data_IF_763163516213
#
_entry.id   IF_763163516213
#
_cell.length_a   1.000
_cell.length_b   1.000
_cell.length_c   1.000
_cell.angle_alpha   90.00
_cell.angle_beta   90.00
_cell.angle_gamma   90.00
#
_symmetry.space_group_name_H-M   'P 1'
#
loop_
_entity.id
_entity.type
_entity.pdbx_description
1 polymer ?
#
# COMPACT_ATOMS: atom_id res chain seq x y z
N UNK A 1 -42.43 -2.49 11.28
CA UNK A 1 -42.28 -3.62 11.65
C UNK A 1 -41.32 -4.33 12.18
N UNK A 2 -40.66 -4.91 12.81
CA UNK A 2 -39.58 -6.10 13.45
C UNK A 2 -38.39 -6.44 11.82
N UNK A 3 -39.16 -6.56 11.13
CA UNK A 3 -38.37 -6.76 9.90
C UNK A 3 -37.66 -5.81 8.69
N UNK A 4 -38.41 -4.75 8.95
CA UNK A 4 -38.14 -3.07 8.80
C UNK A 4 -36.74 -3.19 9.47
N UNK A 5 -36.55 -3.10 10.94
CA UNK A 5 -36.00 -2.58 11.81
C UNK A 5 -34.44 -3.45 11.62
N UNK A 6 -34.71 -4.74 11.18
CA UNK A 6 -33.52 -5.50 11.03
C UNK A 6 -33.10 -5.90 9.98
N UNK A 7 -33.91 -5.42 8.69
CA UNK A 7 -33.29 -5.11 7.20
C UNK A 7 -32.57 -3.46 7.40
N UNK A 8 -33.41 -2.81 8.56
CA UNK A 8 -32.10 -0.99 8.28
C UNK A 8 -31.01 -1.48 9.09
N UNK A 9 -30.60 -2.38 10.24
CA UNK A 9 -29.55 -2.44 11.31
C UNK A 9 -28.50 -3.22 9.81
N UNK A 10 -29.15 -4.14 9.11
CA UNK A 10 -27.91 -4.79 8.67
C UNK A 10 -27.66 -4.07 7.38
N UNK A 11 -28.09 -3.36 6.78
CA UNK A 11 -27.88 -2.33 5.80
C UNK A 11 -27.09 -1.51 6.25
N UNK A 12 -27.10 -0.79 7.72
CA UNK A 12 -25.95 0.19 8.15
C UNK A 12 -24.72 -0.35 8.29
N UNK A 13 -24.79 -1.45 9.23
CA UNK A 13 -23.58 -2.49 9.05
C UNK A 13 -23.12 -2.69 7.84
N UNK A 14 -23.57 -2.94 6.83
CA UNK A 14 -22.71 -3.49 5.75
C UNK A 14 -22.33 -1.83 4.78
N UNK A 15 -23.37 -0.67 5.14
CA UNK A 15 -22.29 0.27 4.95
C UNK A 15 -21.06 1.00 5.55
N UNK A 16 -21.15 0.85 7.03
CA UNK A 16 -20.04 0.97 7.86
C UNK A 16 -18.58 0.20 7.56
N UNK A 17 -19.17 -1.34 7.34
CA UNK A 17 -17.98 -1.99 6.70
C UNK A 17 -17.28 -1.37 5.12
N UNK A 18 -18.56 -1.28 4.05
CA UNK A 18 -17.98 -0.55 2.96
C UNK A 18 -17.25 0.90 3.21
N UNK A 19 -17.81 1.58 4.09
CA UNK A 19 -16.64 2.80 4.55
C UNK A 19 -15.41 2.86 4.93
N UNK A 20 -15.35 1.35 5.81
CA UNK A 20 -14.49 1.34 6.35
C UNK A 20 -13.32 0.58 5.64
N UNK A 21 -13.77 -0.45 5.23
CA UNK A 21 -12.90 -1.08 3.65
C UNK A 21 -12.47 0.41 2.98
N UNK A 22 -13.13 0.95 2.48
CA UNK A 22 -12.59 2.30 1.19
C UNK A 22 -11.85 3.44 2.00
N UNK A 23 -11.48 3.63 3.48
CA UNK A 23 -10.98 4.20 4.10
C UNK A 23 -9.55 3.47 4.20
N UNK A 24 -9.23 2.15 4.33
CA UNK A 24 -7.94 1.32 4.21
C UNK A 24 -7.41 1.33 2.78
N UNK A 25 -8.46 1.50 1.88
CA UNK A 25 -7.86 1.44 0.51
C UNK A 25 -7.36 2.71 0.14
N UNK A 26 -7.76 3.56 0.47
CA UNK A 26 -6.91 5.23 0.49
C UNK A 26 -5.59 5.36 1.03
N UNK A 27 -6.07 5.09 2.55
CA UNK A 27 -4.48 4.69 3.39
C UNK A 27 -3.53 3.94 2.79
N UNK A 28 -3.41 2.99 2.25
CA UNK A 28 -2.77 2.00 1.50
C UNK A 28 -2.24 2.93 0.70
N UNK A 29 -3.42 3.23 -0.74
CA UNK A 29 -3.16 4.43 -1.92
C UNK A 29 -2.03 5.28 -1.23
N UNK A 30 -1.87 6.01 -0.19
CA UNK A 30 -1.09 7.45 -0.01
C UNK A 30 0.09 6.75 0.51
N UNK A 31 0.28 5.00 0.81
CA UNK A 31 1.42 4.64 1.00
C UNK A 31 2.60 4.38 0.26
N UNK A 32 2.14 4.27 -0.96
CA UNK A 32 2.85 4.14 -2.17
C UNK A 32 3.74 4.84 -2.65
N UNK A 33 4.90 4.41 -3.06
CA UNK A 33 5.74 5.64 -3.20
C UNK A 33 5.54 6.14 -4.50
N UNK A 34 4.57 6.70 -5.15
CA UNK A 34 4.18 7.90 -5.84
C UNK A 34 3.66 8.76 -5.55
N UNK A 35 3.38 9.91 -6.30
CA UNK A 35 2.87 11.04 -5.99
C UNK A 35 1.57 11.39 -6.08
N UNK A 36 1.13 11.81 -4.97
CA UNK A 36 -0.41 12.18 -4.64
C UNK A 36 -1.88 12.59 -5.63
N UNK A 37 -0.85 13.03 -6.52
CA UNK A 37 -1.73 13.26 -7.67
C UNK A 37 -2.14 11.75 -8.66
N UNK A 38 -1.63 10.89 -8.30
CA UNK A 38 -1.69 9.57 -9.17
C UNK A 38 -2.17 8.91 -7.91
N UNK A 39 -2.03 8.82 -6.94
CA UNK A 39 -2.24 8.16 -5.99
C UNK A 39 -4.09 8.02 -5.83
N UNK A 40 -4.16 9.46 -5.55
CA UNK A 40 -5.99 9.67 -5.48
C UNK A 40 -6.72 9.18 -6.56
N UNK A 41 -6.41 9.00 -7.67
CA UNK A 41 -6.96 8.60 -9.32
C UNK A 41 -7.29 7.02 -9.21
N UNK A 42 -6.21 6.00 -8.30
CA UNK A 42 -6.29 4.60 -8.64
C UNK A 42 -7.56 3.97 -8.00
N UNK A 43 -7.90 2.97 -8.44
CA UNK A 43 -9.26 1.97 -8.40
C UNK A 43 -8.73 1.12 -7.38
N UNK A 44 -9.54 0.50 -6.50
CA UNK A 44 -9.03 -0.55 -5.39
C UNK A 44 -8.39 -1.88 -6.09
N UNK A 45 -8.48 -2.46 -7.58
CA UNK A 45 -7.58 -3.44 -7.58
C UNK A 45 -6.23 -2.57 -8.25
N UNK A 46 -5.90 -1.43 -8.85
CA UNK A 46 -4.95 -1.25 -8.74
C UNK A 46 -3.88 -0.59 -8.12
N UNK A 47 -4.69 -0.41 -6.89
CA UNK A 47 -4.04 -0.07 -5.58
C UNK A 47 -3.43 -1.37 -5.11
N UNK A 48 -4.11 -2.72 -4.87
CA UNK A 48 -3.23 -3.80 -4.59
C UNK A 48 -2.59 -4.32 -5.32
N UNK A 49 -2.54 -3.92 -7.03
CA UNK A 49 -1.45 -4.47 -7.27
C UNK A 49 0.01 -4.31 -7.77
N UNK A 50 -0.33 -2.72 -7.25
CA UNK A 50 0.82 -1.66 -7.13
C UNK A 50 1.21 -1.98 -5.68
N UNK A 51 0.84 -2.13 -4.79
CA UNK A 51 0.81 -2.85 -3.36
C UNK A 51 2.11 -3.83 -3.53
N UNK A 52 1.39 -5.15 -4.00
CA UNK A 52 2.22 -6.41 -3.90
C UNK A 52 3.65 -6.19 -5.19
N UNK A 53 3.20 -5.38 -5.89
CA UNK A 53 4.57 -5.55 -7.27
C UNK A 53 5.24 -4.38 -6.51
N UNK A 54 5.15 -3.52 -5.60
CA UNK A 54 6.24 -2.63 -4.47
C UNK A 54 6.54 -3.60 -3.76
N UNK A 55 6.10 -4.71 -2.79
CA UNK A 55 6.71 -5.31 -1.95
C UNK A 55 7.69 -6.64 -2.81
N UNK A 56 7.11 -6.91 -4.00
CA UNK A 56 7.57 -7.62 -4.49
C UNK A 56 9.04 -7.23 -4.85
N UNK A 57 8.92 -6.43 -5.73
CA UNK A 57 10.26 -5.26 -6.36
C UNK A 57 11.36 -5.39 -5.11
N UNK A 58 10.73 -4.97 -4.02
CA UNK A 58 11.78 -4.73 -3.11
C UNK A 58 12.42 -5.71 -2.07
N UNK A 59 11.86 -6.61 -2.20
CA UNK A 59 12.96 -7.98 -1.72
C UNK A 59 13.36 -8.61 -2.97
N UNK A 60 12.92 -8.46 -4.72
CA UNK A 60 13.89 -9.00 -5.27
C UNK A 60 15.13 -8.41 -5.59
N UNK A 61 15.03 -6.35 -5.48
CA UNK A 61 16.05 -5.58 -5.40
C UNK A 61 17.36 -5.99 -4.39
N UNK A 62 16.79 -6.59 -3.07
CA UNK A 62 17.22 -6.46 -1.68
C UNK A 62 18.40 -7.99 -2.23
N UNK A 63 17.82 -8.75 -3.07
CA UNK A 63 18.40 -10.07 -3.48
C UNK A 63 19.65 -9.96 -4.18
N UNK A 64 19.61 -9.23 -4.97
CA UNK A 64 20.90 -8.96 -5.71
C UNK A 64 21.85 -9.17 -5.05
N UNK A 65 23.36 -9.22 -6.20
CA UNK A 65 24.71 -8.78 -5.69
C UNK A 65 25.12 -7.85 -6.50
N UNK A 66 25.82 -7.19 -6.81
CA UNK A 66 25.24 -6.06 -5.27
C UNK A 66 23.13 -6.22 -5.01
N UNK A 67 23.20 -5.75 -4.02
CA UNK A 67 21.55 -5.43 -3.86
C UNK A 67 21.81 -3.78 -4.53
N UNK A 68 20.22 -3.72 -5.01
CA UNK A 68 19.96 -2.62 -5.92
C UNK A 68 19.78 -1.31 -5.12
N UNK A 69 19.49 -1.51 -3.61
CA UNK A 69 19.28 -0.43 -2.88
C UNK A 69 20.45 0.38 -2.60
N UNK A 70 21.35 0.57 -3.44
CA UNK A 70 22.51 0.73 -2.86
C UNK A 70 22.96 2.23 -3.32
N UNK A 71 21.77 2.95 -3.58
CA UNK A 71 21.43 4.73 -3.89
C UNK A 71 21.14 5.51 -2.65
N UNK A 72 20.57 4.58 -1.17
CA UNK A 72 20.42 5.67 -0.11
C UNK A 72 21.43 5.78 1.09
N UNK A 73 22.20 4.84 0.59
CA UNK A 73 23.45 5.08 2.18
C UNK A 73 24.65 5.57 1.12
N UNK A 74 25.05 6.66 1.64
CA UNK A 74 26.61 6.94 0.87
C UNK A 74 27.27 6.14 1.02
N UNK A 75 28.52 6.38 -0.24
CA UNK A 75 29.53 4.76 0.51
C UNK A 75 30.09 5.00 0.99
N UNK A 76 30.41 3.69 1.51
CA UNK A 76 30.99 3.07 2.66
C UNK A 76 32.16 3.89 3.29
N UNK A 77 32.36 4.29 4.35
CA UNK A 77 33.60 5.26 4.83
C UNK A 77 35.23 4.04 4.78
N UNK A 78 35.82 4.86 3.83
CA UNK A 78 37.18 3.99 3.13
C UNK A 78 37.42 3.15 4.62
N UNK A 79 37.85 2.22 3.53
CA UNK A 79 38.71 0.97 4.81
C UNK A 79 40.01 0.95 3.69
N UNK A 80 40.45 2.25 4.24
CA UNK A 80 42.11 2.19 3.68
C UNK A 80 42.73 1.09 4.43
N UNK A 81 42.77 -0.09 3.57
CA UNK A 81 43.76 -1.17 4.14
C UNK A 81 45.45 -1.23 3.82
N UNK A 82 46.11 -0.80 4.87
CA UNK A 82 47.73 -0.67 4.39
C UNK A 82 48.08 -1.50 3.30
#
# INVERSE_FOLDING_TARGET
SLQALRKEKSRDAARSRRGKENFEFYELAKLLPLPAAITSQLDKASIIRLTISYLKMRDFANQGDPPWNLRMEGPPPNTSVK
#
